data_IF_402729036444
#
_entry.id   IF_402729036444
#
_cell.length_a   1.000
_cell.length_b   1.000
_cell.length_c   1.000
_cell.angle_alpha   90.00
_cell.angle_beta   90.00
_cell.angle_gamma   90.00
#
_symmetry.space_group_name_H-M   'P 1'
#
loop_
_entity.id
_entity.type
_entity.pdbx_description
1 polymer ?
#
# COMPACT_ATOMS: atom_id res chain seq x y z
N UNK A 1 2.27 -0.99 -17.00
CA UNK A 1 0.90 -0.08 -16.15
C UNK A 1 1.90 1.43 -15.94
N UNK A 2 0.27 2.53 -16.36
CA UNK A 2 0.76 3.80 -16.01
C UNK A 2 0.73 3.59 -14.48
N UNK A 3 1.71 4.71 -13.81
CA UNK A 3 1.78 4.79 -12.43
C UNK A 3 0.13 5.73 -11.86
N UNK A 4 0.07 6.16 -12.86
CA UNK A 4 -1.25 7.05 -12.38
C UNK A 4 -2.56 6.20 -12.43
N UNK A 5 -2.64 4.87 -12.91
CA UNK A 5 -3.89 4.16 -13.00
C UNK A 5 -3.18 3.21 -11.21
N UNK A 6 -2.09 3.08 -10.82
CA UNK A 6 -1.86 2.53 -9.78
C UNK A 6 -2.10 3.69 -8.54
N UNK A 7 -1.52 4.52 -8.68
CA UNK A 7 -1.97 5.51 -7.75
C UNK A 7 -3.69 5.80 -7.83
N UNK A 8 -4.47 5.80 -8.55
CA UNK A 8 -6.12 5.70 -8.52
C UNK A 8 -6.80 4.83 -7.90
N UNK A 9 -6.27 3.25 -8.07
CA UNK A 9 -6.35 2.08 -7.94
C UNK A 9 -6.03 2.59 -5.70
N UNK A 10 -5.06 2.72 -5.83
CA UNK A 10 -4.64 2.94 -4.43
C UNK A 10 -5.39 4.27 -3.79
N UNK A 11 -6.25 4.74 -4.10
CA UNK A 11 -6.84 5.82 -3.94
C UNK A 11 -8.21 5.07 -3.31
N UNK A 12 -8.68 4.79 -4.21
CA UNK A 12 -10.19 3.74 -4.52
C UNK A 12 -10.10 3.37 -3.68
N UNK A 13 -9.33 2.57 -2.98
CA UNK A 13 -8.94 1.56 -1.94
C UNK A 13 -9.23 2.25 -0.69
N UNK A 14 -8.16 3.14 -0.19
CA UNK A 14 -7.90 3.95 0.90
C UNK A 14 -9.24 4.53 0.91
N UNK A 15 -10.12 5.00 0.33
CA UNK A 15 -11.74 5.55 0.28
C UNK A 15 -12.39 4.75 1.42
N UNK A 16 -12.15 2.98 0.82
CA UNK A 16 -12.99 2.40 1.81
C UNK A 16 -12.83 1.31 2.70
N UNK A 17 -11.56 1.95 3.00
CA UNK A 17 -10.55 1.28 3.72
C UNK A 17 -11.29 1.47 5.22
N UNK A 18 -11.75 0.92 6.28
CA UNK A 18 -11.58 0.97 7.96
C UNK A 18 -10.13 1.25 8.45
N UNK A 19 -10.03 2.45 8.89
CA UNK A 19 -9.35 3.40 9.77
C UNK A 19 -9.64 3.22 10.93
N UNK A 20 -10.50 2.70 11.46
CA UNK A 20 -11.46 3.07 13.04
C UNK A 20 -10.33 2.17 13.90
N UNK A 21 -9.04 1.23 13.62
CA UNK A 21 -8.57 0.71 14.86
C UNK A 21 -6.95 1.50 14.58
N UNK A 22 -6.68 2.30 13.66
CA UNK A 22 -5.35 2.57 13.19
C UNK A 22 -5.65 4.36 13.84
N UNK A 23 -4.57 4.28 14.73
CA UNK A 23 -4.09 5.83 15.17
C UNK A 23 -3.23 6.84 14.52
N UNK A 24 -2.27 5.97 13.89
CA UNK A 24 -1.16 6.41 12.99
C UNK A 24 -0.82 5.86 12.39
N UNK A 25 -0.38 5.66 10.90
CA UNK A 25 0.05 5.05 10.02
C UNK A 25 1.09 5.27 9.01
N UNK A 26 2.51 5.52 8.47
CA UNK A 26 2.64 5.71 7.54
C UNK A 26 3.57 5.23 6.97
N UNK A 27 3.15 4.72 5.39
CA UNK A 27 3.93 3.97 4.50
C UNK A 27 4.55 4.49 3.36
N UNK A 28 5.35 4.48 2.83
CA UNK A 28 5.89 4.72 1.35
C UNK A 28 6.19 3.67 0.45
N UNK A 29 5.58 3.60 -0.76
CA UNK A 29 4.94 2.70 -1.60
C UNK A 29 5.87 2.83 -2.82
N UNK A 30 6.94 2.72 -3.07
CA UNK A 30 7.66 2.50 -4.22
C UNK A 30 7.44 1.05 -5.17
N UNK A 31 7.12 1.54 -6.25
CA UNK A 31 5.91 1.26 -7.27
C UNK A 31 7.34 0.85 -8.95
N UNK A 32 7.51 -0.61 -8.78
CA UNK A 32 8.44 -0.31 -10.14
C UNK A 32 7.77 -1.07 -11.56
N UNK A 33 8.19 -1.30 -12.56
CA UNK A 33 7.56 -1.46 -13.52
C UNK A 33 7.43 -0.82 -15.30
N UNK A 34 6.62 -0.42 -16.06
CA UNK A 34 6.74 0.24 -16.96
C UNK A 34 7.31 1.49 -16.67
N UNK A 35 6.36 1.97 -15.79
CA UNK A 35 6.92 3.46 -15.08
C UNK A 35 6.87 3.57 -13.65
N UNK A 36 8.13 3.65 -12.93
CA UNK A 36 8.36 3.74 -11.88
C UNK A 36 8.08 4.56 -10.86
N UNK A 37 7.46 4.94 -9.75
CA UNK A 37 6.59 6.24 -8.99
C UNK A 37 6.56 5.75 -7.91
N UNK A 38 6.68 6.87 -6.69
CA UNK A 38 6.60 6.53 -5.45
C UNK A 38 5.29 7.68 -4.91
N UNK A 39 4.25 6.67 -3.92
CA UNK A 39 3.53 7.56 -3.05
C UNK A 39 3.66 6.57 -1.46
N UNK A 40 2.58 7.81 -1.05
CA UNK A 40 2.72 7.34 0.40
C UNK A 40 0.87 6.91 1.09
N UNK A 41 0.57 6.40 2.10
CA UNK A 41 -0.23 5.97 2.37
C UNK A 41 0.03 6.51 4.31
N UNK A 42 -0.71 8.03 4.47
CA UNK A 42 -1.15 8.18 5.58
C UNK A 42 -2.50 8.00 6.31
N UNK A 43 -2.41 7.59 7.62
CA UNK A 43 -3.45 7.41 8.49
C UNK A 43 -3.14 8.45 9.80
N UNK A 44 -4.22 9.43 9.71
CA UNK A 44 -3.64 9.86 11.19
C UNK A 44 -4.73 10.94 11.26
N UNK A 45 -5.20 11.28 12.65
CA UNK A 45 -6.19 12.10 13.00
C UNK A 45 -7.88 11.58 12.30
N UNK A 46 -7.89 10.27 12.47
CA UNK A 46 -8.80 10.05 11.95
C UNK A 46 -9.14 9.81 9.99
N UNK A 47 -7.72 10.39 9.80
CA UNK A 47 -7.95 10.70 8.38
C UNK A 47 -6.98 9.63 7.48
N UNK A 48 -7.47 9.13 6.12
CA UNK A 48 -6.43 8.44 5.38
C UNK A 48 -6.04 9.43 4.13
N UNK A 49 -4.75 9.52 4.09
CA UNK A 49 -4.11 10.07 2.53
C UNK A 49 -3.10 9.61 1.86
N UNK A 50 -3.46 9.60 0.60
CA UNK A 50 -2.45 9.02 -0.26
C UNK A 50 -2.37 10.00 -1.45
N UNK A 51 -0.82 10.22 -1.62
CA UNK A 51 -0.62 11.30 -2.46
C UNK A 51 0.91 10.49 -3.30
N UNK A 52 1.29 10.94 -4.63
CA UNK A 52 2.33 10.57 -4.61
C UNK A 52 3.64 11.44 -4.83
N UNK A 53 4.02 11.07 -3.23
CA UNK A 53 5.31 11.73 -2.90
C UNK A 53 5.85 10.44 -2.03
N UNK A 54 7.29 11.08 -1.42
CA UNK A 54 7.86 10.25 -0.90
C UNK A 54 7.72 10.81 0.57
N UNK A 55 7.45 9.82 1.72
CA UNK A 55 7.21 10.21 3.52
C UNK A 55 8.75 10.09 3.70
N UNK A 56 8.97 11.20 4.60
CA UNK A 56 10.27 11.87 5.24
C UNK A 56 10.19 10.57 6.18
N UNK A 57 9.46 10.78 7.36
CA UNK A 57 9.24 10.37 8.32
C UNK A 57 8.42 8.91 8.50
N UNK A 58 8.78 8.01 7.70
CA UNK A 58 7.85 6.67 7.34
C UNK A 58 8.58 6.15 8.22
N UNK A 59 7.48 5.34 8.66
CA UNK A 59 7.39 3.64 9.55
C UNK A 59 7.86 2.57 8.57
N UNK A 60 7.69 2.52 7.64
CA UNK A 60 8.39 1.43 6.97
C UNK A 60 7.92 1.90 5.17
N UNK A 61 8.74 1.20 4.30
CA UNK A 61 8.61 1.67 2.81
C UNK A 61 8.43 0.32 1.97
N UNK A 62 7.31 -0.22 1.31
CA UNK A 62 7.52 -1.04 0.93
C UNK A 62 7.48 -1.48 -1.05
N UNK A 63 8.44 -2.06 -1.46
CA UNK A 63 8.54 -2.17 -3.21
C UNK A 63 8.35 -3.37 -3.56
N UNK A 64 7.31 -2.82 -4.07
CA UNK A 64 6.49 -4.01 -5.25
C UNK A 64 6.48 -3.48 -6.78
N UNK A 65 6.39 -4.85 -8.02
CA UNK A 65 6.46 -4.22 -8.94
C UNK A 65 4.66 -3.95 -8.71
N UNK A 66 4.59 -3.26 -10.58
CA UNK A 66 3.29 -2.93 -10.52
C UNK A 66 1.81 -4.09 -11.08
N UNK A 67 2.27 -4.94 -11.58
CA UNK A 67 2.27 -5.81 -11.93
C UNK A 67 1.38 -6.95 -10.47
N UNK A 68 2.03 -7.06 -9.53
CA UNK A 68 2.08 -7.68 -8.06
C UNK A 68 1.15 -7.07 -7.25
N UNK A 69 1.42 -4.84 -7.39
CA UNK A 69 0.43 -4.20 -6.47
C UNK A 69 -1.25 -4.30 -7.34
N UNK A 70 -1.22 -4.96 -8.43
CA UNK A 70 -2.29 -4.63 -9.08
C UNK A 70 -3.00 -6.31 -8.71
N UNK A 71 -2.46 -6.74 -8.69
CA UNK A 71 -2.95 -7.81 -8.19
C UNK A 71 -3.55 -8.27 -6.24
N UNK A 72 -2.51 -7.39 -5.23
CA UNK A 72 -2.45 -6.95 -3.97
C UNK A 72 -4.27 -6.43 -4.06
N UNK A 73 -4.18 -4.84 -4.77
CA UNK A 73 -5.81 -4.38 -4.59
C UNK A 73 -7.01 -5.44 -5.66
N UNK A 74 -6.52 -6.18 -6.04
CA UNK A 74 -7.24 -7.47 -6.28
C UNK A 74 -7.89 -8.59 -5.00
N UNK A 75 -6.76 -8.53 -4.10
CA UNK A 75 -7.01 -9.67 -3.24
C UNK A 75 -6.32 -11.04 -3.67
N UNK A 76 -5.64 -10.71 -4.87
CA UNK A 76 -4.98 -12.16 -5.35
C UNK A 76 -3.48 -12.34 -5.25
N UNK A 77 -3.09 -11.31 -4.32
CA UNK A 77 -1.37 -11.71 -4.74
C UNK A 77 -1.36 -12.50 -2.78
N UNK A 78 -0.36 -13.37 -3.03
CA UNK A 78 -0.39 -13.87 -1.50
C UNK A 78 0.52 -13.28 -0.82
N UNK A 79 1.15 -12.47 0.18
CA UNK A 79 1.65 -11.58 0.15
C UNK A 79 2.78 -12.20 1.11
N UNK A 80 2.62 -13.14 2.06
CA UNK A 80 3.59 -13.88 2.65
C UNK A 80 4.64 -14.56 1.87
N UNK A 81 4.33 -15.52 0.27
CA UNK A 81 5.19 -15.89 -0.66
C UNK A 81 5.76 -14.54 -1.24
N UNK A 82 5.03 -13.90 -1.48
CA UNK A 82 5.35 -12.28 -2.50
C UNK A 82 7.27 -12.40 -1.47
N UNK A 83 7.04 -11.99 -0.34
CA UNK A 83 8.17 -11.74 0.83
C UNK A 83 9.17 -12.34 0.42
N UNK A 84 9.08 -13.65 0.90
CA UNK A 84 9.56 -14.61 1.02
C UNK A 84 10.44 -15.00 -0.10
N UNK A 85 9.44 -15.05 -1.72
CA UNK A 85 10.37 -14.70 -3.08
C UNK A 85 11.12 -13.57 -3.00
N UNK A 86 11.04 -12.53 -2.64
CA UNK A 86 11.88 -11.27 -2.48
C UNK A 86 11.22 -10.66 -4.02
N UNK A 87 9.75 -10.79 -3.86
CA UNK A 87 9.31 -10.26 -4.77
C UNK A 87 8.21 -8.73 -4.15
N UNK A 88 8.07 -8.73 -2.76
CA UNK A 88 7.53 -7.28 -2.20
C UNK A 88 9.12 -7.30 -1.04
N UNK A 89 9.45 -6.34 -1.09
CA UNK A 89 9.95 -5.72 -0.41
C UNK A 89 9.80 -5.08 0.89
N UNK A 90 10.29 -5.03 2.14
CA UNK A 90 9.73 -4.14 3.12
C UNK A 90 11.07 -3.43 3.88
N UNK A 91 11.55 -2.09 4.09
CA UNK A 91 12.19 -1.51 4.71
C UNK A 91 11.96 -0.68 5.91
N UNK A 92 12.38 -1.03 6.94
CA UNK A 92 11.89 -0.41 8.27
C UNK A 92 10.89 -1.80 9.11
N UNK A 93 9.85 -0.99 9.72
CA UNK A 93 9.12 -1.29 10.67
C UNK A 93 7.98 -2.57 9.87
N UNK A 94 8.33 -3.96 9.86
CA UNK A 94 7.29 -4.88 9.23
C UNK A 94 6.49 -4.59 9.52
N UNK A 95 5.78 -4.60 10.99
CA UNK A 95 4.64 -4.76 11.40
C UNK A 95 3.85 -3.60 10.97
N UNK A 96 3.99 -2.59 10.76
CA UNK A 96 3.62 -1.62 9.64
C UNK A 96 3.13 -1.86 8.11
N UNK A 97 3.99 -2.47 7.66
CA UNK A 97 3.93 -2.97 6.20
C UNK A 97 2.67 -4.28 6.54
N UNK A 98 2.91 -4.79 7.52
CA UNK A 98 1.35 -5.97 7.77
C UNK A 98 -0.04 -5.13 7.97
N UNK A 99 0.37 -4.53 8.99
CA UNK A 99 -0.96 -3.16 8.70
C UNK A 99 -1.67 -2.74 7.85
N UNK A 100 -0.09 -2.40 6.49
CA UNK A 100 -1.07 -1.41 5.70
C UNK A 100 -1.58 -2.67 5.00
N UNK A 101 -0.97 -3.75 4.65
CA UNK A 101 -1.72 -4.99 3.95
C UNK A 101 -3.44 -5.29 4.18
N UNK A 102 -2.87 -4.98 5.78
CA UNK A 102 -4.79 -5.36 6.17
C UNK A 102 -5.24 -4.03 6.17
N UNK A 103 -5.12 -3.10 5.87
CA UNK A 103 -6.00 -2.04 5.85
C UNK A 103 -6.27 -1.79 4.21
N UNK A 104 -5.45 -2.21 3.12
CA UNK A 104 -5.87 -2.45 2.21
C UNK A 104 -7.02 -3.57 2.11
N UNK A 105 -6.77 -5.04 2.36
CA UNK A 105 -7.52 -5.87 2.69
C UNK A 105 -9.16 -5.10 3.04
N UNK A 106 -9.09 -4.40 3.81
CA UNK A 106 -10.82 -3.91 4.30
C UNK A 106 -11.35 -3.46 3.55
N UNK A 107 -10.73 -2.63 2.78
CA UNK A 107 -11.00 -1.57 1.67
C UNK A 107 -11.55 -2.69 0.08
N UNK A 108 -10.76 -3.51 0.26
CA UNK A 108 -11.09 -5.00 -0.99
C UNK A 108 -12.61 -5.38 -0.45
N UNK A 109 -12.79 -5.57 0.77
CA UNK A 109 -13.97 -6.09 1.23
C UNK A 109 -14.99 -5.13 1.06
N UNK A 110 -14.68 -4.14 1.38
CA UNK A 110 -15.91 -3.29 1.34
C UNK A 110 -16.86 -3.09 -0.14
N UNK A 111 -15.48 -3.56 -1.34
CA UNK A 111 -15.81 -3.52 -2.83
C UNK A 111 -16.43 -4.58 -2.83
N UNK A 112 -16.65 -5.53 -2.60
CA UNK A 112 -17.28 -6.89 -3.30
C UNK A 112 -18.94 -6.66 -2.75
#
# INVERSE_FOLDING_TARGET
>A
MKFASILKRARTLAAEADISQVDFLAVQINIEGEENGVFYVEVKDGRISVEPYEYYDRQCAVTISDADFSKLTRGKLDTVKAYDEGKLRVEGDLGRAVQFAELLQSGIKTQQ
#
